data_IF_468960258565
#
_entry.id   IF_468960258565
#
_cell.length_a   1.000
_cell.length_b   1.000
_cell.length_c   1.000
_cell.angle_alpha   90.00
_cell.angle_beta   90.00
_cell.angle_gamma   90.00
#
_symmetry.space_group_name_H-M   'P 1'
#
loop_
_entity.id
_entity.type
_entity.pdbx_description
1 polymer ?
#
# COMPACT_ATOMS: atom_id res chain seq x y z
N UNK A 1 34.96 -7.96 -8.78
CA UNK A 1 34.51 -6.72 -8.65
C UNK A 1 33.79 -6.48 -10.33
N UNK A 2 32.30 -6.52 -10.23
CA UNK A 2 31.75 -6.42 -11.63
C UNK A 2 31.92 -5.06 -11.60
N UNK A 3 31.83 -4.35 -12.06
CA UNK A 3 32.07 -2.36 -11.65
C UNK A 3 30.18 -2.96 -11.88
N UNK A 4 29.04 -2.21 -11.35
CA UNK A 4 27.58 -1.72 -11.68
C UNK A 4 27.89 -0.25 -12.67
N UNK A 5 27.55 -0.91 -14.10
CA UNK A 5 27.71 0.12 -15.62
C UNK A 5 25.90 0.71 -14.75
N UNK A 6 25.98 1.88 -13.96
CA UNK A 6 24.50 2.69 -13.89
C UNK A 6 24.43 3.19 -15.35
N UNK A 7 23.30 2.55 -15.88
CA UNK A 7 22.97 3.16 -17.57
C UNK A 7 22.20 4.50 -17.11
N UNK A 8 22.96 5.17 -16.86
CA UNK A 8 22.34 6.82 -16.66
C UNK A 8 21.15 7.40 -17.86
N UNK A 9 19.99 7.04 -18.09
CA UNK A 9 19.51 7.41 -18.92
C UNK A 9 20.00 9.24 -18.92
N UNK A 10 20.08 10.12 -20.21
CA UNK A 10 20.37 11.28 -20.60
C UNK A 10 19.36 11.94 -20.12
N UNK A 11 19.36 12.90 -19.11
CA UNK A 11 18.13 13.92 -19.07
C UNK A 11 17.72 14.17 -20.52
N UNK A 12 16.26 13.92 -20.20
CA UNK A 12 15.15 14.67 -21.12
C UNK A 12 15.31 16.24 -21.45
N UNK A 13 15.33 16.31 -22.64
CA UNK A 13 15.67 18.02 -23.52
C UNK A 13 14.64 18.75 -22.81
N UNK A 14 15.40 19.52 -22.03
CA UNK A 14 14.60 20.47 -20.93
C UNK A 14 13.73 21.40 -21.49
N UNK A 15 13.57 21.43 -22.93
CA UNK A 15 12.77 22.47 -23.74
C UNK A 15 11.53 21.71 -24.40
N UNK A 16 11.18 20.62 -23.72
CA UNK A 16 10.14 19.47 -24.11
C UNK A 16 9.25 20.27 -22.99
N UNK A 17 7.70 20.61 -23.42
CA UNK A 17 7.05 20.84 -22.48
C UNK A 17 6.53 19.97 -21.36
N UNK A 18 5.62 20.46 -20.46
CA UNK A 18 5.55 19.15 -19.29
C UNK A 18 4.74 17.86 -19.83
N UNK A 19 5.26 16.97 -19.49
CA UNK A 19 4.13 15.75 -20.06
C UNK A 19 2.80 16.20 -19.53
N UNK A 20 2.02 15.60 -20.35
CA UNK A 20 0.65 15.48 -20.05
C UNK A 20 0.29 14.98 -18.91
N UNK A 21 -0.51 15.65 -18.29
CA UNK A 21 -1.40 14.96 -17.36
C UNK A 21 -1.99 13.08 -17.52
N UNK A 22 -2.01 12.77 -16.98
CA UNK A 22 -2.90 11.69 -16.56
C UNK A 22 -3.99 11.32 -16.35
N UNK A 23 -4.72 13.02 -16.01
CA UNK A 23 -5.75 12.73 -15.52
C UNK A 23 -6.95 12.73 -16.13
N UNK A 24 -7.65 11.75 -16.08
CA UNK A 24 -9.41 11.79 -17.26
C UNK A 24 -9.90 12.95 -17.00
N UNK A 25 -10.18 13.04 -16.10
CA UNK A 25 -11.32 14.50 -15.50
C UNK A 25 -10.60 15.37 -13.95
N UNK A 26 -10.54 16.63 -14.34
CA UNK A 26 -9.62 17.20 -13.62
C UNK A 26 -11.05 17.63 -12.28
N UNK A 27 -12.05 17.62 -12.83
CA UNK A 27 -13.42 18.26 -11.83
C UNK A 27 -13.79 16.93 -11.00
N UNK A 28 -14.14 15.81 -11.66
CA UNK A 28 -13.98 14.82 -11.34
C UNK A 28 -13.21 14.80 -10.41
N UNK A 29 -12.00 14.86 -10.44
CA UNK A 29 -10.90 14.13 -9.52
C UNK A 29 -10.96 15.35 -8.42
N UNK A 30 -11.00 16.70 -8.71
CA UNK A 30 -11.01 17.63 -7.43
C UNK A 30 -12.21 17.64 -6.58
N UNK A 31 -13.41 17.12 -6.78
CA UNK A 31 -14.68 16.69 -6.65
C UNK A 31 -13.96 15.63 -4.89
N UNK A 32 -13.82 14.53 -5.88
CA UNK A 32 -13.10 13.52 -5.24
C UNK A 32 -11.95 13.75 -3.66
N UNK A 33 -10.82 14.47 -4.48
CA UNK A 33 -10.22 15.11 -3.70
C UNK A 33 -10.81 15.60 -2.27
N UNK A 34 -11.74 16.66 -2.69
CA UNK A 34 -12.00 17.61 -1.53
C UNK A 34 -12.80 16.85 -0.65
N UNK A 35 -14.18 15.72 -1.30
CA UNK A 35 -14.67 14.88 -0.17
C UNK A 35 -13.96 13.84 0.33
N UNK A 36 -12.70 13.55 0.14
CA UNK A 36 -11.74 12.58 0.50
C UNK A 36 -11.35 13.16 1.90
N UNK A 37 -10.58 14.50 1.30
CA UNK A 37 -9.47 15.66 2.34
C UNK A 37 -10.82 16.23 3.69
N UNK A 38 -12.06 16.41 3.39
CA UNK A 38 -13.48 16.39 4.44
C UNK A 38 -13.16 15.59 5.11
N UNK A 39 -13.74 14.50 4.89
CA UNK A 39 -13.83 12.91 5.10
C UNK A 39 -12.35 12.37 6.18
N UNK A 40 -11.50 13.05 5.72
CA UNK A 40 -10.44 12.83 6.81
C UNK A 40 -10.27 13.66 7.53
N UNK A 41 -10.42 14.88 7.50
CA UNK A 41 -10.44 15.94 8.74
C UNK A 41 -11.47 15.77 9.94
N UNK A 42 -13.03 15.36 9.41
CA UNK A 42 -14.26 15.31 9.61
C UNK A 42 -14.70 13.56 10.84
N UNK A 43 -13.86 12.76 10.05
CA UNK A 43 -14.05 11.28 10.46
C UNK A 43 -12.80 10.93 10.88
N UNK A 44 -11.71 10.42 10.24
CA UNK A 44 -11.01 10.15 10.53
C UNK A 44 -9.78 10.51 11.59
N UNK A 45 -9.28 11.83 11.63
CA UNK A 45 -8.25 12.36 12.12
C UNK A 45 -9.28 12.59 13.88
N UNK A 46 -10.45 12.87 13.97
CA UNK A 46 -10.94 12.48 15.08
C UNK A 46 -11.22 11.20 16.21
N UNK A 47 -11.23 10.42 15.31
CA UNK A 47 -11.25 8.74 15.56
C UNK A 47 -9.34 8.47 15.63
N UNK A 48 -8.43 8.88 15.58
CA UNK A 48 -7.30 8.39 15.54
C UNK A 48 -6.58 8.18 17.17
N UNK A 49 -6.65 8.81 17.74
CA UNK A 49 -6.99 8.10 19.62
C UNK A 49 -7.57 7.28 20.35
N UNK A 50 -8.88 7.23 19.60
CA UNK A 50 -9.63 6.00 19.83
C UNK A 50 -8.54 4.63 19.33
N UNK A 51 -8.26 4.53 17.62
CA UNK A 51 -8.08 3.40 16.99
C UNK A 51 -6.41 3.54 17.82
N UNK A 52 -5.56 4.64 18.07
CA UNK A 52 -4.58 3.81 18.86
C UNK A 52 -4.54 3.45 20.57
N UNK A 53 -5.85 3.76 20.89
CA UNK A 53 -6.00 3.06 22.30
C UNK A 53 -6.60 1.71 22.18
N UNK A 54 -7.62 1.31 21.41
CA UNK A 54 -8.31 0.30 21.47
C UNK A 54 -7.60 -1.01 20.04
N UNK A 55 -7.15 -0.30 19.23
CA UNK A 55 -6.09 -0.78 18.09
C UNK A 55 -7.40 -1.66 17.37
N UNK A 56 -8.59 -1.01 17.14
CA UNK A 56 -9.76 -0.37 16.53
C UNK A 56 -10.48 0.22 15.70
N UNK A 57 -10.40 0.30 14.08
CA UNK A 57 -11.02 1.01 13.55
C UNK A 57 -12.39 0.68 13.75
N UNK A 58 -13.52 2.12 14.19
CA UNK A 58 -14.87 2.00 14.12
C UNK A 58 -15.69 1.50 13.16
N UNK A 59 -16.51 0.64 13.37
CA UNK A 59 -17.54 -0.04 11.95
C UNK A 59 -17.99 1.10 11.01
N UNK A 60 -18.58 2.04 12.10
CA UNK A 60 -19.14 3.20 11.57
C UNK A 60 -18.19 3.78 10.28
N UNK A 61 -16.72 3.99 10.58
CA UNK A 61 -16.11 4.43 9.57
C UNK A 61 -16.34 3.59 8.38
N UNK A 62 -15.76 2.58 8.77
CA UNK A 62 -15.31 1.08 7.97
C UNK A 62 -16.31 1.37 7.09
N UNK A 63 -17.59 1.60 7.29
CA UNK A 63 -18.80 1.56 6.69
C UNK A 63 -19.07 2.72 5.59
N UNK A 64 -18.43 4.22 6.20
CA UNK A 64 -18.45 4.87 5.32
C UNK A 64 -17.26 5.05 4.48
N UNK A 65 -15.99 4.14 4.55
CA UNK A 65 -15.07 4.51 3.47
C UNK A 65 -15.43 3.11 2.49
N UNK A 66 -16.48 2.13 2.54
CA UNK A 66 -17.12 1.23 1.87
C UNK A 66 -18.33 1.76 0.98
N UNK A 67 -18.97 2.93 1.38
CA UNK A 67 -20.18 3.87 1.00
C UNK A 67 -19.39 4.80 -0.17
N UNK A 68 -18.15 5.26 0.47
CA UNK A 68 -17.41 6.25 -0.64
C UNK A 68 -16.31 5.56 -1.63
N UNK A 69 -16.17 4.37 -1.70
CA UNK A 69 -16.06 3.34 -2.95
C UNK A 69 -14.26 3.55 -2.64
N UNK A 70 -13.62 3.73 -1.17
CA UNK A 70 -12.57 3.73 -1.50
C UNK A 70 -11.38 1.89 -1.32
N UNK A 71 -12.37 1.39 -1.21
CA UNK A 71 -11.86 -0.24 -1.26
C UNK A 71 -11.73 -0.71 -2.40
N UNK A 72 -12.08 0.32 -3.88
CA UNK A 72 -12.08 -0.11 -5.17
C UNK A 72 -11.59 1.33 -5.92
N UNK A 73 -10.44 2.08 -5.32
CA UNK A 73 -9.82 2.86 -6.02
C UNK A 73 -9.39 2.74 -7.19
N UNK A 74 -8.79 1.67 -7.28
CA UNK A 74 -7.57 1.22 -8.60
C UNK A 74 -8.33 0.10 -9.28
N UNK A 75 -9.44 -0.25 -8.62
CA UNK A 75 -10.40 -1.47 -9.51
C UNK A 75 -11.01 -0.84 -10.32
N UNK A 76 -11.02 -1.52 -11.89
CA UNK A 76 -11.50 -1.13 -12.94
C UNK A 76 -12.93 -0.99 -13.39
N UNK A 77 -13.93 0.18 -13.44
CA UNK A 77 -15.16 0.12 -13.31
C UNK A 77 -16.11 -1.00 -13.83
N UNK A 78 -15.63 -1.39 -14.83
CA UNK A 78 -16.64 -2.52 -15.16
C UNK A 78 -16.74 -3.81 -14.15
N UNK A 79 -15.96 -3.76 -12.66
CA UNK A 79 -15.94 -4.32 -11.86
C UNK A 79 -16.36 -3.97 -10.45
N UNK A 80 -17.01 -2.80 -10.94
CA UNK A 80 -17.91 -1.69 -9.71
C UNK A 80 -16.81 -1.00 -8.75
N UNK A 81 -15.30 -0.88 -9.43
CA UNK A 81 -14.51 0.43 -8.84
C UNK A 81 -14.73 1.47 -9.31
N UNK A 82 -13.34 2.47 -9.00
CA UNK A 82 -13.70 4.05 -9.79
C UNK A 82 -12.64 4.02 -10.96
N UNK A 83 -12.04 2.92 -10.79
CA UNK A 83 -10.58 2.66 -12.09
C UNK A 83 -9.63 4.06 -11.64
N UNK A 84 -9.36 4.70 -11.11
CA UNK A 84 -8.32 5.71 -10.60
C UNK A 84 -6.84 5.39 -11.40
N UNK A 85 -6.52 6.12 -12.46
CA UNK A 85 -4.93 6.08 -13.27
C UNK A 85 -4.27 6.19 -11.82
N UNK A 86 -2.74 5.80 -12.16
CA UNK A 86 -1.84 6.08 -11.10
C UNK A 86 -1.77 7.66 -10.27
N UNK A 87 -1.36 8.25 -11.58
CA UNK A 87 -1.66 9.68 -10.80
C UNK A 87 -3.03 10.15 -10.46
N UNK A 88 -3.83 9.89 -10.44
CA UNK A 88 -5.27 9.98 -9.83
C UNK A 88 -5.14 9.47 -8.33
N UNK A 89 -4.80 7.57 -8.14
CA UNK A 89 -4.51 7.07 -7.30
C UNK A 89 -3.68 7.74 -6.20
N UNK A 90 -2.77 8.44 -6.52
CA UNK A 90 -1.89 9.10 -5.99
C UNK A 90 -1.98 10.47 -5.30
N UNK A 91 -2.82 11.57 -5.68
CA UNK A 91 -3.49 12.17 -5.28
C UNK A 91 -4.51 12.02 -4.30
N UNK A 92 -5.18 11.16 -4.71
CA UNK A 92 -6.30 10.78 -3.42
C UNK A 92 -5.14 10.53 -2.24
N UNK A 93 -4.22 9.69 -2.46
CA UNK A 93 -3.75 9.06 -1.16
C UNK A 93 -2.78 10.28 -0.62
N UNK A 94 -2.45 11.35 -1.26
CA UNK A 94 -1.80 12.20 -0.84
C UNK A 94 -2.85 13.19 0.67
N UNK A 95 -4.16 12.79 0.42
CA UNK A 95 -5.27 13.47 1.25
C UNK A 95 -5.60 12.04 2.46
N UNK A 96 -5.11 11.00 1.86
CA UNK A 96 -5.82 9.24 3.12
C UNK A 96 -3.98 9.95 3.48
N UNK A 97 -3.04 10.09 3.55
CA UNK A 97 -1.85 10.00 4.09
C UNK A 97 -1.72 11.06 5.36
N UNK A 98 -2.81 11.64 5.11
CA UNK A 98 -3.02 13.64 6.24
C UNK A 98 -3.56 12.17 7.43
N UNK A 99 -3.86 11.12 7.89
CA UNK A 99 -4.55 10.40 8.94
C UNK A 99 -3.72 9.58 9.20
N UNK A 100 -3.60 8.75 10.25
CA UNK A 100 -3.26 7.55 10.69
C UNK A 100 -2.83 6.77 9.36
N UNK A 101 -2.31 5.99 9.15
CA UNK A 101 -2.03 4.99 8.03
C UNK A 101 -2.48 3.80 8.36
N UNK A 102 -2.84 3.34 9.51
CA UNK A 102 -4.12 2.33 9.85
C UNK A 102 -5.41 2.11 8.95
N UNK A 103 -5.83 3.40 8.39
CA UNK A 103 -7.02 3.43 8.07
C UNK A 103 -6.69 3.31 6.34
N UNK A 104 -5.85 3.79 5.73
CA UNK A 104 -5.25 3.27 4.25
C UNK A 104 -5.09 1.76 4.16
N UNK A 105 -4.41 1.27 5.77
CA UNK A 105 -4.35 -0.23 5.34
C UNK A 105 -5.08 -1.17 5.15
N UNK A 106 -5.86 -0.85 5.54
CA UNK A 106 -7.68 -1.37 5.78
C UNK A 106 -7.99 -1.63 4.22
N UNK A 107 -7.90 -0.38 3.65
CA UNK A 107 -8.99 -0.47 2.18
C UNK A 107 -7.87 -0.96 1.11
N UNK A 108 -6.52 -0.81 1.41
CA UNK A 108 -4.96 -1.11 0.98
C UNK A 108 -4.78 -2.03 0.15
N UNK A 109 -5.31 -3.31 0.98
CA UNK A 109 -5.23 -4.57 0.78
C UNK A 109 -6.05 -4.56 -0.58
N UNK A 110 -6.96 -4.57 -0.76
CA UNK A 110 -8.36 -4.55 -1.48
C UNK A 110 -7.46 -3.80 -3.19
N UNK A 111 -7.32 -2.01 -3.00
CA UNK A 111 -6.77 -1.48 -3.86
C UNK A 111 -5.60 -1.99 -4.60
N UNK A 112 -4.66 -2.48 -3.54
CA UNK A 112 -2.91 -3.48 -3.89
C UNK A 112 -3.06 -4.76 -4.08
N UNK A 113 -2.35 -5.03 -3.05
CA UNK A 113 -1.43 -6.21 -3.07
C UNK A 113 -2.41 -7.19 -2.73
N UNK A 114 -3.61 -7.60 -2.35
CA UNK A 114 -4.97 -8.32 -2.51
C UNK A 114 -5.50 -8.49 -3.44
N UNK A 115 -6.20 -7.28 -4.52
CA UNK A 115 -7.22 -7.82 -5.78
C UNK A 115 -5.48 -7.03 -7.07
N UNK A 116 -4.75 -6.67 -6.91
CA UNK A 116 -3.90 -6.28 -8.42
C UNK A 116 -3.44 -7.44 -8.87
N UNK A 117 -3.23 -8.70 -8.11
CA UNK A 117 -2.43 -10.15 -8.74
C UNK A 117 -3.65 -10.65 -9.36
N UNK A 118 -4.99 -10.48 -9.15
CA UNK A 118 -6.20 -10.82 -10.12
C UNK A 118 -6.27 -9.81 -11.20
N UNK A 119 -6.30 -8.82 -11.24
CA UNK A 119 -6.42 -7.90 -12.04
C UNK A 119 -5.80 -7.97 -13.02
N UNK A 120 -4.30 -7.99 -13.33
CA UNK A 120 -2.93 -8.00 -13.57
C UNK A 120 -3.18 -9.30 -14.67
N UNK A 121 -2.53 -10.47 -14.14
CA UNK A 121 -2.40 -12.27 -14.49
C UNK A 121 -3.79 -12.44 -14.83
N UNK A 122 -4.68 -12.29 -13.77
CA UNK A 122 -6.16 -13.22 -13.64
C UNK A 122 -6.60 -13.46 -15.00
N UNK A 123 -7.63 -14.77 -15.33
CA UNK A 123 -8.27 -14.80 -16.11
C UNK A 123 -9.34 -13.97 -16.19
N UNK A 124 -10.26 -13.60 -17.23
CA UNK A 124 -11.76 -12.92 -17.03
C UNK A 124 -12.80 -13.49 -15.57
N UNK A 125 -12.94 -14.67 -16.29
CA UNK A 125 -13.64 -15.51 -15.13
C UNK A 125 -12.89 -15.51 -13.39
N UNK A 126 -11.91 -15.21 -13.41
CA UNK A 126 -10.93 -15.21 -11.98
C UNK A 126 -11.48 -13.86 -11.66
N UNK A 127 -11.44 -12.59 -12.37
CA UNK A 127 -11.66 -11.07 -12.24
C UNK A 127 -13.36 -11.11 -12.44
N UNK A 128 -14.07 -11.66 -13.19
CA UNK A 128 -15.73 -11.40 -13.29
C UNK A 128 -16.24 -11.88 -11.51
N UNK A 129 -15.54 -12.95 -10.86
CA UNK A 129 -15.58 -13.63 -9.39
C UNK A 129 -15.20 -13.50 -8.29
N UNK A 130 -14.55 -12.44 -8.44
CA UNK A 130 -13.45 -12.26 -7.27
C UNK A 130 -13.22 -10.60 -6.70
N UNK A 131 -13.07 -10.04 -8.38
CA UNK A 131 -13.09 -8.40 -8.00
C UNK A 131 -14.03 -8.01 -7.56
N UNK A 132 -15.23 -7.70 -8.21
CA UNK A 132 -16.25 -7.07 -7.75
C UNK A 132 -16.52 -6.72 -5.65
N UNK A 133 -16.53 -7.63 -5.04
CA UNK A 133 -17.03 -8.30 -3.74
C UNK A 133 -15.82 -7.19 -3.07
N UNK A 134 -14.43 -7.36 -4.14
CA UNK A 134 -13.26 -6.75 -3.27
C UNK A 134 -13.11 -5.18 -3.73
N UNK A 135 -13.86 -4.78 -4.78
CA UNK A 135 -14.28 -3.38 -5.23
C UNK A 135 -14.88 -2.70 -3.93
N UNK A 136 -16.16 -3.51 -3.38
CA UNK A 136 -17.37 -2.66 -2.71
C UNK A 136 -16.70 -2.88 -1.13
N UNK A 137 -15.16 -3.60 -1.14
CA UNK A 137 -15.23 -3.88 0.09
C UNK A 137 -15.82 -4.95 1.10
N UNK A 138 -16.79 -5.59 0.47
CA UNK A 138 -17.53 -6.81 1.14
C UNK A 138 -16.47 -7.79 1.57
N UNK A 139 -15.89 -8.24 0.56
CA UNK A 139 -14.67 -9.18 1.08
C UNK A 139 -13.26 -8.23 1.11
N UNK A 140 -12.75 -8.24 2.31
CA UNK A 140 -11.12 -8.02 2.08
C UNK A 140 -10.34 -9.15 2.02
N UNK A 141 -9.33 -8.53 0.95
CA UNK A 141 -7.63 -9.36 0.53
C UNK A 141 -6.69 -8.99 1.24
N UNK A 142 -6.03 -10.20 1.38
CA UNK A 142 -5.41 -10.14 1.85
C UNK A 142 -3.91 -10.95 0.34
N UNK A 143 -2.65 -10.50 1.01
CA UNK A 143 -1.33 -10.84 0.31
C UNK A 143 -0.16 -11.79 0.91
N UNK A 144 -0.30 -13.09 0.44
CA UNK A 144 0.73 -13.71 1.28
C UNK A 144 1.49 -14.21 0.75
N UNK A 145 2.72 -13.32 0.92
CA UNK A 145 4.06 -13.66 0.48
C UNK A 145 5.11 -14.29 1.21
N UNK A 146 5.21 -13.31 2.31
CA UNK A 146 6.56 -13.74 3.66
C UNK A 146 6.09 -14.81 4.36
N UNK A 147 7.56 -15.36 4.93
CA UNK A 147 7.07 -16.90 5.86
C UNK A 147 7.96 -16.75 7.02
N UNK A 148 8.11 -17.35 8.10
CA UNK A 148 8.77 -17.23 8.96
C UNK A 148 10.10 -17.09 8.54
N UNK A 149 10.74 -17.78 7.66
CA UNK A 149 12.29 -17.62 7.21
C UNK A 149 12.25 -17.11 5.91
N UNK A 150 11.63 -16.09 5.47
CA UNK A 150 11.30 -15.71 3.96
C UNK A 150 10.73 -14.30 4.17
N UNK A 151 11.53 -13.07 3.99
CA UNK A 151 11.33 -11.68 4.62
C UNK A 151 12.23 -11.48 2.71
N UNK A 152 13.33 -10.99 2.84
CA UNK A 152 13.83 -9.61 2.10
C UNK A 152 14.14 -11.06 0.53
N UNK A 153 14.25 -12.41 0.61
CA UNK A 153 14.91 -13.32 -0.04
C UNK A 153 12.79 -13.79 -0.50
N UNK A 154 12.24 -13.02 -1.01
CA UNK A 154 10.79 -13.76 -1.48
C UNK A 154 11.22 -14.66 -2.45
N UNK A 155 12.19 -14.77 -3.42
CA UNK A 155 12.19 -15.99 -4.23
C UNK A 155 12.37 -17.17 -3.45
N UNK A 156 12.69 -16.91 -2.09
CA UNK A 156 12.86 -18.28 -1.51
C UNK A 156 11.68 -19.17 -0.69
N UNK A 157 10.34 -18.84 -1.24
CA UNK A 157 8.76 -19.22 -0.63
C UNK A 157 9.28 -20.68 -0.68
N UNK A 158 9.14 -21.50 0.39
CA UNK A 158 8.84 -22.68 1.21
C UNK A 158 7.59 -23.03 0.94
N UNK A 159 6.21 -22.73 1.40
CA UNK A 159 4.80 -22.90 1.07
C UNK A 159 4.72 -23.89 -0.09
N UNK A 160 4.42 -24.92 -0.10
CA UNK A 160 4.51 -25.94 -1.11
C UNK A 160 2.63 -26.19 -1.36
N UNK A 161 2.57 -26.23 -2.98
CA UNK A 161 1.30 -26.73 -3.38
C UNK A 161 1.57 -27.71 -4.50
N UNK A 162 1.52 -28.88 -3.62
CA UNK A 162 1.48 -30.28 -4.38
C UNK A 162 0.05 -30.03 -5.29
N UNK A 163 0.44 -30.77 -6.24
CA UNK A 163 -0.60 -31.02 -7.38
C UNK A 163 -1.71 -32.55 -6.96
N UNK A 164 -3.00 -32.54 -6.89
CA UNK A 164 -3.92 -33.88 -6.70
C UNK A 164 -4.96 -33.69 -7.52
N UNK A 165 -4.75 -34.32 -8.43
CA UNK A 165 -5.71 -34.18 -9.76
C UNK A 165 -6.30 -33.10 -10.55
N UNK A 166 -7.27 -32.37 -10.26
CA UNK A 166 -7.93 -31.07 -10.45
C UNK A 166 -8.04 -30.20 -9.51
N UNK A 167 -6.64 -30.49 -7.73
CA UNK A 167 -6.63 -29.25 -6.80
C UNK A 167 -5.12 -29.51 -7.25
N UNK A 168 -4.80 -28.38 -5.86
CA UNK A 168 -3.45 -28.55 -4.62
C UNK A 168 -3.71 -28.34 -3.29
N UNK A 169 -2.96 -29.29 -3.07
CA UNK A 169 -2.45 -29.03 -1.77
C UNK A 169 -1.66 -28.25 -0.69
N UNK A 170 -2.22 -27.38 -0.71
CA UNK A 170 -1.13 -25.81 -0.07
C UNK A 170 -0.85 -26.48 1.30
N UNK A 171 0.37 -26.50 2.05
CA UNK A 171 1.10 -26.66 3.17
C UNK A 171 1.73 -25.54 3.11
N UNK A 172 1.77 -24.89 4.82
CA UNK A 172 3.07 -24.23 5.10
C UNK A 172 2.20 -22.85 6.13
N UNK A 173 3.21 -21.96 6.62
CA UNK A 173 2.71 -20.51 7.09
C UNK A 173 3.58 -19.47 6.32
N UNK A 174 2.17 -18.51 6.41
CA UNK A 174 2.44 -17.41 6.12
C UNK A 174 2.77 -16.21 7.28
N UNK A 175 3.60 -15.35 7.26
CA UNK A 175 3.86 -14.60 8.33
C UNK A 175 3.38 -13.01 8.12
N UNK A 176 2.92 -12.24 9.39
CA UNK A 176 2.69 -10.60 9.24
C UNK A 176 2.02 -10.09 8.13
N UNK A 177 0.95 -11.08 7.58
CA UNK A 177 -0.34 -10.67 6.71
C UNK A 177 -1.42 -9.62 6.99
N UNK A 178 -0.88 -8.77 6.15
CA UNK A 178 -1.69 -7.52 6.71
C UNK A 178 -3.22 -7.78 6.47
N UNK A 179 -4.39 -7.72 7.32
CA UNK A 179 -5.75 -8.05 7.48
C UNK A 179 -6.28 -9.18 7.43
N UNK A 180 -5.23 -10.31 7.61
CA UNK A 180 -5.27 -11.63 7.93
C UNK A 180 -6.44 -11.58 8.71
N UNK A 181 -6.46 -11.37 9.92
CA UNK A 181 -7.54 -11.73 10.79
C UNK A 181 -8.89 -11.55 10.19
N UNK A 182 -8.91 -11.13 9.12
CA UNK A 182 -10.85 -10.51 8.62
C UNK A 182 -10.84 -10.86 7.13
N UNK A 183 -9.62 -11.61 6.70
CA UNK A 183 -9.78 -11.24 5.04
C UNK A 183 -10.71 -12.71 4.73
N UNK A 184 -11.00 -12.28 3.66
CA UNK A 184 -12.43 -13.53 2.95
C UNK A 184 -11.11 -14.43 1.28
N UNK A 185 -10.19 -13.31 1.54
CA UNK A 185 -9.97 -13.86 0.04
C UNK A 185 -8.38 -13.27 0.50
N UNK A 186 -7.29 -14.63 -0.02
CA UNK A 186 -5.82 -14.62 0.07
C UNK A 186 -5.23 -14.84 -1.71
N UNK A 187 -4.37 -13.69 -1.65
CA UNK A 187 -3.80 -14.25 -2.69
C UNK A 187 -2.55 -14.76 -2.19
N UNK A 188 -2.14 -15.95 -2.40
CA UNK A 188 -1.08 -16.62 -1.98
C UNK A 188 0.04 -17.26 -3.10
N UNK A 189 1.00 -16.85 -2.82
CA UNK A 189 2.28 -17.62 -2.98
C UNK A 189 3.11 -18.63 -2.82
N UNK A 190 2.65 -19.94 -3.34
CA UNK A 190 2.99 -21.16 -2.99
C UNK A 190 4.02 -21.60 -4.19
N UNK A 191 5.12 -22.47 -3.35
CA UNK A 191 5.79 -23.39 -4.47
C UNK A 191 5.23 -24.82 -5.00
N UNK A 192 4.93 -24.42 -6.64
CA UNK A 192 4.44 -25.67 -7.14
C UNK A 192 5.86 -26.38 -7.57
N UNK A 193 7.06 -25.87 -7.49
CA UNK A 193 8.18 -26.89 -8.27
C UNK A 193 9.18 -26.80 -7.52
N UNK A 194 9.76 -27.60 -6.84
CA UNK A 194 10.82 -27.78 -5.72
C UNK A 194 12.06 -27.83 -6.61
N UNK A 195 12.31 -28.20 -7.29
CA UNK A 195 13.40 -28.12 -8.64
C UNK A 195 13.91 -26.80 -8.88
N UNK A 196 13.12 -25.54 -9.40
CA UNK A 196 13.28 -24.55 -10.16
C UNK A 196 13.68 -24.17 -8.57
N UNK A 197 14.78 -23.37 -8.79
CA UNK A 197 15.27 -22.17 -7.52
C UNK A 197 15.18 -20.27 -7.63
N UNK A 198 14.92 -20.21 -6.52
CA UNK A 198 14.16 -19.01 -6.80
C UNK A 198 12.53 -18.66 -6.77
N UNK A 199 12.19 -17.59 -7.75
CA UNK A 199 11.21 -17.19 -8.09
C UNK A 199 10.32 -18.21 -8.80
N UNK A 200 11.19 -18.89 -9.95
CA UNK A 200 10.38 -19.20 -11.13
C UNK A 200 9.64 -20.73 -10.73
N UNK A 201 9.86 -21.37 -9.57
CA UNK A 201 9.16 -22.17 -8.71
C UNK A 201 7.93 -21.94 -8.12
N UNK A 202 7.53 -20.66 -7.69
CA UNK A 202 6.44 -20.14 -7.38
C UNK A 202 5.07 -19.80 -8.25
N UNK A 203 4.14 -20.20 -7.49
CA UNK A 203 3.10 -19.99 -8.09
C UNK A 203 1.65 -19.09 -7.46
N UNK A 204 0.89 -18.31 -7.68
CA UNK A 204 -0.25 -17.72 -7.33
C UNK A 204 -1.30 -18.20 -7.44
N UNK A 205 -1.65 -18.36 -6.33
CA UNK A 205 -3.09 -18.75 -5.90
C UNK A 205 -4.26 -17.90 -5.29
N UNK A 206 -5.67 -18.08 -5.68
CA UNK A 206 -6.67 -17.49 -5.08
C UNK A 206 -7.19 -17.92 -4.10
N UNK A 207 -6.94 -17.79 -2.67
CA UNK A 207 -7.75 -19.05 -1.70
C UNK A 207 -8.83 -18.36 -0.79
N UNK A 208 -9.82 -18.96 -0.77
CA UNK A 208 -11.06 -18.20 -0.37
C UNK A 208 -10.77 -18.38 0.88
N UNK A 209 -11.41 -17.20 1.97
CA UNK A 209 -10.78 -17.26 3.75
C UNK A 209 -11.09 -18.62 4.63
N UNK A 210 -12.28 -19.12 4.03
CA UNK A 210 -13.56 -19.99 4.19
C UNK A 210 -12.52 -21.70 4.47
N UNK A 211 -12.05 -21.41 3.03
CA UNK A 211 -11.16 -23.10 2.82
C UNK A 211 -10.35 -23.77 3.66
N UNK A 212 -11.00 -24.91 3.86
CA UNK A 212 -10.74 -26.28 4.97
C UNK A 212 -9.38 -26.16 5.03
N UNK A 213 -8.51 -25.99 6.31
CA UNK A 213 -7.01 -26.04 6.30
C UNK A 213 -6.45 -25.16 6.38
N UNK A 214 -7.22 -24.02 6.57
CA UNK A 214 -7.05 -22.58 6.82
C UNK A 214 -7.16 -22.24 8.28
N UNK A 215 -5.80 -21.94 8.96
CA UNK A 215 -5.90 -21.19 10.54
C UNK A 215 -5.14 -19.58 10.74
N UNK A 216 -5.75 -18.81 11.42
CA UNK A 216 -5.27 -17.91 11.38
C UNK A 216 -4.47 -17.36 13.12
N UNK A 217 -3.27 -17.16 12.80
CA UNK A 217 -2.67 -16.77 14.28
C UNK A 217 -3.10 -15.96 14.93
N UNK A 218 -2.65 -15.37 16.32
CA UNK A 218 -3.46 -14.95 17.06
C UNK A 218 -2.46 -13.04 16.29
N UNK A 219 -3.65 -12.18 16.03
CA UNK A 219 -3.00 -10.68 16.12
C UNK A 219 -1.67 -10.22 16.38
N UNK A 220 -0.82 -9.80 15.59
CA UNK A 220 0.37 -9.34 15.91
C UNK A 220 0.29 -7.88 17.30
N UNK A 221 0.85 -8.30 17.87
CA UNK A 221 1.45 -6.38 19.00
C UNK A 221 2.02 -5.76 18.02
N UNK A 222 1.72 -4.53 18.14
CA UNK A 222 2.47 -3.63 17.13
C UNK A 222 2.66 -2.06 17.67
N UNK A 223 4.20 -1.83 17.61
CA UNK A 223 4.29 -0.61 18.10
C UNK A 223 3.30 0.63 17.53
N UNK A 224 2.95 0.95 16.34
CA UNK A 224 2.71 1.62 15.35
C UNK A 224 1.62 1.06 14.47
N UNK A 225 0.84 1.66 13.99
CA UNK A 225 -0.16 1.45 12.81
C UNK A 225 -1.56 0.53 13.58
N UNK A 226 -1.54 1.41 15.03
CA UNK A 226 -2.93 0.20 15.66
C UNK A 226 -4.35 0.47 14.66
N UNK A 227 -4.96 -0.31 14.51
CA UNK A 227 -6.11 -0.68 13.78
C UNK A 227 -6.21 -1.37 12.55
N UNK A 228 -4.83 -1.73 11.95
CA UNK A 228 -3.75 -2.54 11.48
C UNK A 228 -3.51 -3.73 11.39
N UNK A 229 -4.15 -4.63 11.92
CA UNK A 229 -4.20 -5.99 11.98
C UNK A 229 -2.91 -6.89 10.85
N UNK A 230 -2.21 -7.48 11.62
CA UNK A 230 -1.39 -8.65 10.64
C UNK A 230 -1.70 -10.21 11.76
N UNK A 231 -1.45 -10.86 11.13
CA UNK A 231 -1.10 -11.92 12.00
C UNK A 231 -0.56 -12.98 10.80
N UNK A 232 -0.57 -14.28 11.11
CA UNK A 232 -0.03 -15.76 10.23
C UNK A 232 -1.06 -16.47 10.01
N UNK A 233 -0.99 -16.82 8.85
CA UNK A 233 -1.78 -17.20 7.99
C UNK A 233 -1.61 -19.11 7.87
N UNK A 234 -2.05 -20.36 8.32
CA UNK A 234 -1.36 -21.38 8.43
C UNK A 234 -2.01 -22.16 7.17
N UNK A 235 -1.42 -23.26 6.64
CA UNK A 235 -1.93 -24.09 5.59
C UNK A 235 -1.92 -25.33 6.09
N UNK A 236 -2.54 -25.99 6.48
CA UNK A 236 -2.08 -27.45 6.37
C UNK A 236 -3.78 -28.49 5.88
N UNK A 237 -3.12 -28.80 5.38
CA UNK A 237 -3.65 -29.56 3.97
C UNK A 237 -4.92 -29.20 3.35
N UNK A 238 -4.83 -28.00 2.85
CA UNK A 238 -5.18 -26.44 2.65
C UNK A 238 -6.08 -27.34 0.93
N UNK A 239 -7.08 -27.55 0.77
CA UNK A 239 -7.66 -27.72 -0.99
C UNK A 239 -7.64 -26.89 -1.38
N UNK A 240 -6.98 -26.50 -2.74
CA UNK A 240 -7.29 -25.57 -3.81
C UNK A 240 -7.62 -26.26 -5.18
N UNK A 241 -8.63 -25.93 -5.88
CA UNK A 241 -9.05 -26.01 -7.01
C UNK A 241 -7.82 -25.17 -7.85
N UNK A 242 -7.20 -26.18 -9.27
CA UNK A 242 -6.66 -25.73 -10.26
C UNK A 242 -6.67 -24.47 -10.72
N UNK A 243 -7.84 -24.26 -11.22
CA UNK A 243 -8.67 -23.27 -11.68
C UNK A 243 -8.42 -21.91 -10.64
N UNK A 244 -8.11 -22.10 -9.93
CA UNK A 244 -7.54 -21.03 -8.39
C UNK A 244 -6.29 -20.46 -9.22
N UNK A 245 -5.62 -21.31 -9.61
CA UNK A 245 -3.84 -20.56 -10.26
C UNK A 245 -4.58 -19.19 -10.56
N UNK A 246 -3.64 -18.06 -10.50
CA UNK A 246 -4.09 -16.53 -10.82
C UNK A 246 -3.27 -17.04 -12.57
N UNK A 247 -4.38 -16.43 -13.78
CA UNK A 247 -3.75 -16.76 -15.13
C UNK A 247 -3.48 -18.11 -15.62
N UNK A 248 -3.98 -19.12 -14.81
CA UNK A 248 -4.27 -20.61 -15.15
C UNK A 248 -2.85 -20.79 -15.41
N UNK A 249 -1.54 -20.36 -15.23
CA UNK A 249 -0.19 -20.89 -15.36
C UNK A 249 0.35 -20.54 -13.96
N UNK A 250 1.34 -22.14 -14.01
CA UNK A 250 2.19 -22.52 -12.96
C UNK A 250 3.69 -21.40 -13.01
N UNK A 251 4.06 -21.25 -11.81
CA UNK A 251 5.82 -20.83 -12.15
C UNK A 251 5.99 -19.36 -12.72
N UNK A 252 4.64 -18.84 -12.40
CA UNK A 252 4.91 -17.14 -13.06
C UNK A 252 4.74 -16.27 -11.65
N UNK A 253 4.18 -16.88 -10.63
CA UNK A 253 3.35 -16.37 -9.53
C UNK A 253 4.52 -14.99 -8.90
N UNK A 254 5.42 -15.66 -8.99
CA UNK A 254 6.27 -14.58 -8.20
C UNK A 254 6.43 -13.19 -9.38
N UNK A 255 6.48 -13.70 -10.74
CA UNK A 255 6.55 -12.41 -11.81
C UNK A 255 5.57 -11.27 -11.06
N UNK A 256 4.07 -11.97 -11.07
CA UNK A 256 2.46 -11.33 -10.48
C UNK A 256 3.22 -10.68 -9.31
N UNK A 257 3.72 -10.99 -8.57
CA UNK A 257 3.98 -10.56 -7.08
C UNK A 257 4.89 -9.22 -7.20
N UNK A 258 5.96 -9.16 -8.28
CA UNK A 258 7.00 -8.19 -8.29
C UNK A 258 5.71 -6.98 -9.27
N UNK A 259 5.28 -7.03 -9.91
CA UNK A 259 4.67 -6.36 -10.78
C UNK A 259 3.17 -5.29 -9.62
N UNK A 260 2.31 -6.10 -9.17
CA UNK A 260 1.83 -5.53 -7.93
C UNK A 260 2.66 -4.94 -6.65
N UNK A 261 3.57 -5.09 -6.31
CA UNK A 261 4.88 -5.00 -5.34
C UNK A 261 5.18 -3.41 -5.95
N UNK A 262 5.53 -2.83 -7.10
CA UNK A 262 5.67 -1.51 -7.88
C UNK A 262 4.61 -0.93 -7.86
N UNK A 263 3.54 -0.81 -7.88
CA UNK A 263 2.41 -0.42 -7.63
C UNK A 263 2.03 -0.31 -6.28
N UNK A 264 2.40 -0.90 -5.20
CA UNK A 264 2.20 -0.31 -3.94
C UNK A 264 3.13 0.51 -3.61
N UNK A 265 4.75 0.10 -3.69
CA UNK A 265 5.93 1.37 -3.14
C UNK A 265 5.39 2.88 -3.86
N UNK A 266 4.45 3.02 -5.39
CA UNK A 266 3.94 4.67 -5.25
C UNK A 266 3.43 4.92 -4.68
N UNK A 267 2.37 3.83 -4.28
CA UNK A 267 1.02 4.44 -3.12
C UNK A 267 1.15 4.20 -1.82
N UNK A 268 2.39 3.83 -1.63
CA UNK A 268 2.65 4.09 -0.12
C UNK A 268 3.68 4.98 0.20
N UNK A 269 4.54 5.35 -0.90
CA UNK A 269 5.34 6.84 -1.46
C UNK A 269 3.97 8.06 -0.97
N UNK A 270 2.91 8.06 -1.36
CA UNK A 270 2.28 8.85 -1.36
C UNK A 270 1.35 9.54 -0.42
N UNK A 271 1.04 7.79 0.78
CA UNK A 271 0.99 8.59 1.71
C UNK A 271 2.24 8.81 2.85
N UNK A 272 2.99 8.44 2.50
CA UNK A 272 4.28 9.04 3.34
C UNK A 272 4.59 10.65 3.18
N UNK A 273 3.76 11.11 2.01
CA UNK A 273 3.79 12.55 1.65
C UNK A 273 2.74 12.95 2.33
N UNK A 274 1.47 12.49 2.31
CA UNK A 274 0.34 13.27 3.03
C UNK A 274 0.72 13.04 4.88
N UNK A 275 0.95 12.43 5.23
CA UNK A 275 1.78 11.96 6.72
C UNK A 275 2.70 13.26 6.91
N UNK A 276 3.82 13.39 6.35
CA UNK A 276 4.85 14.29 6.45
C UNK A 276 3.83 15.73 6.20
N UNK A 277 3.17 15.96 5.21
CA UNK A 277 2.05 17.18 5.33
C UNK A 277 1.55 17.79 6.25
N UNK A 278 1.19 16.76 6.98
CA UNK A 278 0.08 16.80 7.88
C UNK A 278 1.16 17.20 9.16
N UNK A 279 1.92 16.56 9.35
CA UNK A 279 3.08 16.71 10.58
C UNK A 279 3.91 18.22 10.65
N UNK A 280 4.27 18.43 9.39
CA UNK A 280 4.13 19.77 8.94
C UNK A 280 3.65 21.11 9.24
N UNK A 281 2.25 20.69 9.15
CA UNK A 281 1.15 21.44 9.53
C UNK A 281 0.86 21.45 11.14
N UNK A 282 0.88 20.36 11.38
CA UNK A 282 0.42 20.52 13.19
C UNK A 282 1.94 21.21 14.08
N UNK A 283 3.15 20.82 13.56
CA UNK A 283 4.58 21.42 13.73
C UNK A 283 4.05 23.00 13.63
N UNK A 284 4.01 23.25 12.73
CA UNK A 284 3.51 24.97 11.98
C UNK A 284 3.05 25.88 13.12
N UNK A 285 1.81 24.98 13.39
CA UNK A 285 0.85 25.26 14.25
C UNK A 285 0.98 25.61 15.21
N UNK A 286 1.61 24.51 16.13
CA UNK A 286 1.68 24.35 17.70
C UNK A 286 3.29 25.19 17.66
N UNK A 287 4.09 25.86 16.56
CA UNK A 287 5.03 26.94 16.72
C UNK A 287 4.77 28.08 16.91
N UNK A 288 3.73 28.42 16.70
CA UNK A 288 3.38 29.98 15.50
C UNK A 288 2.56 30.32 17.02
N UNK A 289 2.26 29.09 18.05
CA UNK A 289 1.70 29.38 19.35
C UNK A 289 2.39 29.55 20.65
N UNK A 290 3.29 28.39 20.59
CA UNK A 290 3.80 28.04 21.73
C UNK A 290 4.88 29.26 22.12
N UNK A 291 4.90 29.95 23.13
CA UNK A 291 5.94 30.94 23.19
C UNK A 291 7.16 30.24 24.57
N UNK A 292 7.86 30.41 24.02
CA UNK A 292 9.21 30.59 24.97
C UNK A 292 10.36 31.79 24.60
N UNK A 293 11.62 32.44 25.86
CA UNK A 293 12.28 33.29 25.65
C UNK A 293 11.31 34.64 24.79
N UNK A 294 10.20 34.62 25.66
CA UNK A 294 9.50 36.11 25.05
C UNK A 294 9.05 36.25 23.80
N UNK A 295 8.70 34.81 23.12
CA UNK A 295 7.81 35.28 21.51
C UNK A 295 7.56 33.51 21.04
N UNK A 296 7.27 33.87 20.16
CA UNK A 296 6.39 32.39 19.52
C UNK A 296 7.96 31.27 19.37
N UNK A 297 7.71 30.18 19.27
CA UNK A 297 9.31 29.02 19.07
C UNK A 297 9.78 29.20 17.71
N UNK A 298 8.59 29.65 16.29
CA UNK A 298 8.71 29.62 15.33
C UNK A 298 9.70 30.63 14.84
N UNK A 299 9.77 31.92 15.58
CA UNK A 299 10.89 32.60 15.56
C UNK A 299 11.77 32.25 15.65
N UNK A 300 12.65 31.10 16.33
CA UNK A 300 13.51 30.42 16.80
C UNK A 300 14.07 30.01 15.53
N UNK A 301 16.15 30.29 15.40
CA UNK A 301 16.33 29.74 13.67
C UNK A 301 16.36 28.52 13.61
N UNK A 302 16.63 27.49 14.88
CA UNK A 302 17.06 25.90 14.48
C UNK A 302 15.29 25.59 14.58
N UNK A 303 14.72 25.79 14.92
CA UNK A 303 13.08 25.90 14.71
C UNK A 303 12.60 26.11 13.08
N UNK A 304 12.56 27.14 12.55
CA UNK A 304 12.53 27.26 11.46
C UNK A 304 13.55 26.45 10.24
N UNK A 305 14.67 25.95 10.61
CA UNK A 305 15.80 24.93 9.84
C UNK A 305 15.19 23.89 9.78
N UNK A 306 14.49 23.46 11.08
CA UNK A 306 13.73 22.01 10.91
C UNK A 306 12.80 21.99 10.28
N UNK A 307 11.87 23.01 10.21
CA UNK A 307 10.38 22.93 9.28
C UNK A 307 10.85 23.27 7.53
N UNK A 308 11.79 23.84 7.45
CA UNK A 308 12.72 23.94 5.86
C UNK A 308 12.92 22.86 5.81
N UNK A 309 14.01 22.61 6.19
CA UNK A 309 13.96 20.73 6.02
C UNK A 309 12.96 20.04 5.98
N UNK A 310 12.10 19.80 6.37
CA UNK A 310 10.62 18.94 6.42
C UNK A 310 10.16 19.64 4.87
N UNK A 311 10.04 20.85 4.99
CA UNK A 311 9.18 20.95 3.58
C UNK A 311 9.76 20.70 2.16
N UNK A 312 11.08 20.88 2.61
CA UNK A 312 12.08 20.67 0.95
C UNK A 312 11.97 19.18 0.78
N UNK A 313 12.37 18.88 1.77
CA UNK A 313 12.09 17.02 1.99
C UNK A 313 10.51 16.27 0.91
N UNK A 314 9.65 16.84 1.83
CA UNK A 314 8.49 16.39 1.36
C UNK A 314 7.59 17.10 -0.22
N UNK A 315 8.39 18.10 0.00
CA UNK A 315 8.39 18.81 -2.12
C UNK A 315 8.84 17.97 -2.88
N UNK A 316 10.18 17.76 -2.71
CA UNK A 316 11.27 16.36 -3.48
C UNK A 316 10.49 14.66 -3.31
N UNK A 317 9.77 14.61 -2.31
CA UNK A 317 9.15 13.21 -2.70
C UNK A 317 7.85 13.31 -2.80
N UNK A 318 6.95 14.16 -2.84
CA UNK A 318 5.62 14.49 -3.43
C UNK A 318 6.01 14.74 -5.69
N UNK A 319 6.69 15.02 -5.64
CA UNK A 319 7.65 15.49 -7.28
C UNK A 319 8.20 14.40 -7.62
N UNK A 320 8.71 13.49 -6.85
CA UNK A 320 9.10 11.98 -7.28
C UNK A 320 8.11 11.25 -7.67
N UNK A 321 7.28 11.14 -6.58
CA UNK A 321 5.62 9.93 -6.91
C UNK A 321 4.93 10.47 -8.24
N UNK A 322 4.34 11.85 -7.57
CA UNK A 322 4.05 12.36 -8.91
C UNK A 322 4.59 11.76 -10.22
N UNK A 323 5.85 12.65 -10.61
CA UNK A 323 6.89 11.93 -12.22
C UNK A 323 6.57 10.07 -12.48
N UNK A 324 7.12 9.61 -11.14
CA UNK A 324 6.76 8.35 -11.48
C UNK A 324 5.16 7.31 -11.33
N UNK A 325 4.13 8.20 -11.01
CA UNK A 325 2.94 8.01 -11.27
C UNK A 325 2.56 7.97 -13.12
N UNK A 326 3.07 9.15 -13.18
CA UNK A 326 2.65 9.57 -14.56
C UNK A 326 3.35 8.65 -15.78
N UNK A 327 4.63 8.25 -15.37
CA UNK A 327 5.68 7.55 -16.09
C UNK A 327 4.81 6.05 -16.28
N UNK A 328 4.08 5.75 -15.29
CA UNK A 328 3.35 4.28 -15.06
C UNK A 328 2.30 4.45 -15.65
N UNK A 329 1.49 5.68 -16.08
CA UNK A 329 0.45 5.72 -16.75
C UNK A 329 0.58 5.62 -18.47
N UNK A 330 1.84 6.15 -18.58
CA UNK A 330 2.15 6.25 -20.02
C UNK A 330 2.83 4.91 -20.07
N UNK A 331 2.72 3.84 -19.72
CA UNK A 331 2.69 2.80 -20.00
C UNK A 331 4.54 2.43 -19.82
N UNK A 332 5.31 2.88 -19.23
CA UNK A 332 6.98 2.90 -18.66
C UNK A 332 7.36 1.97 -17.77
N UNK A 333 8.21 1.54 -18.03
CA UNK A 333 9.00 0.86 -16.98
C UNK A 333 9.50 1.65 -15.52
N UNK A 334 8.50 1.89 -14.57
CA UNK A 334 8.61 2.22 -13.56
C UNK A 334 8.86 1.60 -11.91
N UNK A 335 9.88 0.07 -12.51
CA UNK A 335 10.60 -0.38 -10.87
C UNK A 335 11.52 0.43 -10.35
N UNK A 336 12.50 0.91 -11.14
CA UNK A 336 13.49 1.70 -10.67
C UNK A 336 13.13 2.87 -9.91
N UNK A 337 12.06 3.70 -10.38
CA UNK A 337 11.98 4.72 -9.91
C UNK A 337 10.72 4.66 -8.82
N UNK A 338 10.10 3.96 -8.81
CA UNK A 338 9.18 3.34 -7.47
C UNK A 338 9.76 2.76 -6.74
N UNK A 339 10.79 2.31 -6.73
CA UNK A 339 11.50 1.79 -5.64
C UNK A 339 12.61 2.83 -5.09
N UNK A 340 13.01 3.76 -5.36
CA UNK A 340 13.86 4.79 -5.32
C UNK A 340 12.59 6.41 -4.75
N UNK A 341 11.32 6.09 -5.03
CA UNK A 341 9.78 6.76 -4.47
C UNK A 341 9.83 6.00 -2.94
N UNK A 342 9.75 5.21 -2.96
CA UNK A 342 9.76 4.19 -1.40
C UNK A 342 10.54 4.17 -0.77
N UNK A 343 11.57 3.95 -1.25
CA UNK A 343 13.31 4.69 -0.21
C UNK A 343 13.07 5.99 -0.11
N UNK A 344 13.10 7.04 -0.74
CA UNK A 344 13.21 8.34 -0.11
C UNK A 344 12.57 8.81 0.48
N UNK A 345 11.32 8.68 0.17
CA UNK A 345 9.37 8.85 0.92
C UNK A 345 9.34 8.16 2.51
N UNK A 346 9.85 6.99 3.04
CA UNK A 346 9.90 6.50 4.07
C UNK A 346 11.04 6.85 4.56
N UNK A 347 11.63 7.42 3.99
CA UNK A 347 12.86 7.32 4.91
C UNK A 347 13.23 9.29 5.76
N UNK A 348 12.10 9.78 4.53
CA UNK A 348 11.80 11.37 4.41
C UNK A 348 10.63 11.87 5.49
N UNK A 349 9.63 10.57 5.43
CA UNK A 349 8.69 10.87 7.01
C UNK A 349 9.17 10.38 8.27
N UNK A 350 10.26 9.40 8.31
CA UNK A 350 10.75 9.06 9.47
C UNK A 350 11.32 10.46 10.47
N UNK A 351 12.39 11.11 9.37
CA UNK A 351 13.29 12.54 9.48
C UNK A 351 11.71 13.72 9.93
N UNK A 352 10.86 13.85 9.13
CA UNK A 352 10.35 15.17 9.65
C UNK A 352 9.02 14.47 11.01
N UNK A 353 8.83 13.37 11.02
CA UNK A 353 8.23 12.87 12.38
C UNK A 353 8.86 13.14 13.33
N UNK A 354 10.54 12.76 13.45
CA UNK A 354 11.26 12.90 14.47
C UNK A 354 11.36 14.55 14.79
N UNK A 355 11.54 15.68 13.84
CA UNK A 355 11.57 16.53 13.35
C UNK A 355 10.23 16.94 14.68
N UNK A 356 8.90 17.33 14.12
CA UNK A 356 7.78 17.43 14.75
C UNK A 356 7.70 16.79 16.27
N UNK A 357 7.94 15.88 16.41
CA UNK A 357 7.94 15.45 17.98
C UNK A 357 8.70 16.35 18.77
N UNK A 358 10.19 16.78 17.63
CA UNK A 358 11.13 17.40 18.95
C UNK A 358 10.52 18.60 18.93
N UNK A 359 9.62 19.54 17.95
CA UNK A 359 9.00 20.64 18.02
C UNK A 359 8.05 20.83 19.03
N UNK A 360 7.46 19.69 19.13
CA UNK A 360 6.08 20.11 20.59
C UNK A 360 6.78 19.39 22.00
N UNK A 361 7.69 19.39 21.40
CA UNK A 361 8.83 18.44 23.39
C UNK A 361 8.13 17.84 23.69
N UNK A 362 7.46 18.23 25.03
CA UNK A 362 6.85 16.85 25.70
C UNK A 362 5.52 16.97 25.83
N UNK A 363 4.90 17.35 24.22
CA UNK A 363 3.24 17.07 23.90
C UNK A 363 3.32 16.36 22.54
N UNK A 364 4.94 15.98 22.16
CA UNK A 364 5.25 15.47 20.94
C UNK A 364 4.86 13.58 21.24
#
# INVERSE_FOLDING_TARGET
MQVIRLAVTPPKDPMLPPDPTMIRDAEILSQLTDTIARFVRERLVPAEQHVAETDTIPDDIVADMKAMGLFGLSIPEQYGGLGLTMEEEVLVAFELGRTSPAFRSLMGTNNGIGAQGILIDGTEEQKQKYVPALATGEVIGAFCLTEPDVGSDSGAVKTRAQRDGDHYILNGTKRYITNGPHAGLFTVMARTDPEIQGGGGVTAFIVEGDTPGISRGKADVKMGQKGAHTCDIIFDNCRVPAENIIGGKEGVGFKTAMKVLDRGRLHISAICVGVATRLIEDAVNFAAERKQFGKPIIEHQLIQAMLADSRAEMFAGRSMVLEAARSKDRGEKVSLDASCCKLFCSEMVGRVADRAVQIHGGAG
#
